data_IF_817187178670
#
_entry.id   IF_817187178670
#
_cell.length_a   1.000
_cell.length_b   1.000
_cell.length_c   1.000
_cell.angle_alpha   90.00
_cell.angle_beta   90.00
_cell.angle_gamma   90.00
#
_symmetry.space_group_name_H-M   'P 1'
#
loop_
_entity.id
_entity.type
_entity.pdbx_description
1 polymer ?
#
# COMPACT_ATOMS: atom_id res chain seq x y z
N UNK A 1 -4.25 -14.76 2.64
CA UNK A 1 -2.83 -14.31 2.99
C UNK A 1 -2.75 -13.40 4.18
N UNK A 2 -3.09 -13.61 5.23
CA UNK A 2 -3.17 -12.94 6.57
C UNK A 2 -2.18 -11.41 6.44
N UNK A 3 -3.38 -10.13 6.78
CA UNK A 3 -2.00 -9.24 6.74
C UNK A 3 -2.66 -7.73 7.71
N UNK A 4 -1.79 -6.65 7.76
CA UNK A 4 -2.28 -6.02 8.99
C UNK A 4 -2.50 -4.89 8.14
N UNK A 5 -2.90 -3.90 8.84
CA UNK A 5 -2.80 -2.23 8.31
C UNK A 5 -2.14 -1.25 9.07
N UNK A 6 -0.94 -0.64 8.63
CA UNK A 6 0.03 -0.45 9.53
C UNK A 6 0.27 1.24 9.09
N UNK A 7 0.96 2.08 9.63
CA UNK A 7 1.25 3.04 9.20
C UNK A 7 2.82 3.30 9.39
N UNK A 8 3.26 4.20 7.94
CA UNK A 8 4.95 4.44 8.78
C UNK A 8 5.59 5.58 9.39
N UNK A 9 5.98 5.44 10.41
CA UNK A 9 6.66 6.12 11.43
C UNK A 9 8.02 6.81 10.70
N UNK A 10 8.82 6.00 10.16
CA UNK A 10 10.33 6.96 9.91
C UNK A 10 10.61 5.95 9.51
N UNK A 11 12.05 6.23 9.70
CA UNK A 11 13.26 5.20 9.11
C UNK A 11 14.45 5.58 10.48
N UNK A 12 15.09 4.60 10.52
CA UNK A 12 15.99 4.73 11.64
C UNK A 12 16.82 3.36 11.22
N UNK A 13 18.07 3.41 11.87
CA UNK A 13 18.87 2.58 11.85
C UNK A 13 19.22 2.13 13.39
N UNK A 14 19.22 0.18 13.26
CA UNK A 14 20.13 -0.84 14.05
C UNK A 14 21.78 -0.86 13.83
N UNK A 15 22.14 -1.16 15.10
CA UNK A 15 23.22 -2.12 14.80
C UNK A 15 22.88 -3.41 14.94
N UNK A 16 24.06 -4.37 14.23
CA UNK A 16 23.50 -5.94 14.72
C UNK A 16 24.41 -6.14 15.94
N UNK A 17 24.56 -7.51 16.29
CA UNK A 17 25.70 -8.17 16.55
C UNK A 17 27.14 -7.95 16.73
N UNK A 18 27.20 -7.91 15.23
CA UNK A 18 28.68 -8.09 14.23
C UNK A 18 28.90 -6.42 14.43
N UNK A 19 28.08 -5.06 15.06
CA UNK A 19 28.75 -4.11 14.63
C UNK A 19 28.15 -3.29 13.48
N UNK A 20 27.64 -3.34 12.32
CA UNK A 20 26.85 -3.44 11.48
C UNK A 20 25.70 -2.23 11.51
N UNK A 21 25.77 -1.62 10.62
CA UNK A 21 24.43 -0.81 10.51
C UNK A 21 23.49 -1.03 9.62
N UNK A 22 22.22 -1.85 10.05
CA UNK A 22 20.90 -2.38 9.45
C UNK A 22 20.00 -0.75 9.07
N UNK A 23 19.66 -0.12 8.14
CA UNK A 23 19.28 0.71 8.06
C UNK A 23 17.26 -0.40 7.76
N UNK A 24 16.82 0.88 8.79
CA UNK A 24 15.16 0.11 9.06
C UNK A 24 14.11 1.30 9.03
N UNK A 25 12.89 0.71 8.47
CA UNK A 25 11.78 1.31 8.58
C UNK A 25 10.94 0.78 10.02
N UNK A 26 10.47 1.90 10.57
CA UNK A 26 9.53 1.57 12.04
C UNK A 26 8.17 2.11 11.18
N UNK A 27 7.11 0.98 11.23
CA UNK A 27 5.67 0.78 10.71
C UNK A 27 5.09 0.32 11.85
N UNK A 28 4.03 1.27 12.71
CA UNK A 28 3.05 1.06 13.76
C UNK A 28 2.28 0.27 12.80
N UNK A 29 2.29 -1.09 13.42
CA UNK A 29 0.79 -1.98 12.88
C UNK A 29 0.05 -2.47 13.38
N UNK A 30 -1.24 -2.14 13.58
CA UNK A 30 -2.13 -2.28 14.51
C UNK A 30 -2.00 -1.54 15.79
N UNK A 31 -3.31 -1.69 16.42
CA UNK A 31 -4.03 -2.77 16.57
C UNK A 31 -5.76 -2.19 15.79
N UNK A 32 -5.66 -3.44 14.69
CA UNK A 32 -6.94 -3.37 13.59
C UNK A 32 -8.13 -3.81 14.13
N UNK A 33 -9.14 -3.50 13.55
CA UNK A 33 -10.40 -4.07 14.17
C UNK A 33 -11.60 -4.38 13.32
N UNK A 34 -11.75 -5.34 13.27
CA UNK A 34 -12.92 -6.25 12.46
C UNK A 34 -14.58 -5.74 12.59
N UNK A 35 -14.21 -5.19 11.39
CA UNK A 35 -15.39 -4.75 10.98
C UNK A 35 -16.29 -5.12 9.60
N UNK A 36 -16.10 -6.03 8.82
CA UNK A 36 -17.22 -7.14 8.11
C UNK A 36 -16.31 -8.09 7.97
N UNK A 37 -17.26 -9.54 7.48
CA UNK A 37 -16.96 -10.19 7.30
C UNK A 37 -17.18 -10.51 5.96
N UNK A 38 -17.01 -10.79 5.08
CA UNK A 38 -17.95 -11.40 3.68
C UNK A 38 -17.73 -13.05 3.76
N UNK A 39 -18.78 -13.44 3.20
CA UNK A 39 -19.09 -14.92 2.63
C UNK A 39 -19.31 -15.33 1.75
N UNK A 40 -19.03 -16.25 0.84
CA UNK A 40 -19.29 -16.56 -1.05
C UNK A 40 -20.76 -16.50 -0.74
N UNK A 41 -21.59 -17.23 -0.14
CA UNK A 41 -23.08 -17.36 -0.15
C UNK A 41 -23.85 -15.67 -0.57
N UNK A 42 -22.70 -14.71 0.27
CA UNK A 42 -23.65 -13.66 0.15
C UNK A 42 -22.62 -12.23 -0.48
N UNK A 43 -21.40 -12.16 -0.78
CA UNK A 43 -20.93 -11.40 -1.30
C UNK A 43 -20.01 -12.07 -2.62
N UNK A 44 -20.31 -13.20 -2.77
CA UNK A 44 -19.76 -13.94 -3.89
C UNK A 44 -17.76 -14.29 -3.50
N UNK A 45 -17.36 -13.89 -2.21
CA UNK A 45 -16.13 -14.13 -2.31
C UNK A 45 -15.95 -13.96 -0.19
N UNK A 46 -14.79 -14.58 0.12
CA UNK A 46 -14.75 -14.57 1.33
C UNK A 46 -13.82 -13.76 1.59
N UNK A 47 -13.94 -12.79 2.50
CA UNK A 47 -12.87 -11.91 2.87
C UNK A 47 -13.08 -11.13 4.50
N UNK A 48 -12.30 -10.75 5.19
CA UNK A 48 -12.11 -9.99 6.24
C UNK A 48 -11.69 -8.39 5.93
N UNK A 49 -12.63 -7.57 6.39
CA UNK A 49 -12.41 -6.32 6.58
C UNK A 49 -12.13 -5.66 7.61
N UNK A 50 -10.66 -5.13 7.87
CA UNK A 50 -10.03 -4.33 8.79
C UNK A 50 -10.19 -2.94 9.02
N UNK A 51 -10.38 -2.59 9.88
CA UNK A 51 -9.87 -0.79 10.13
C UNK A 51 -8.91 -0.37 10.96
N UNK A 52 -8.48 0.81 10.51
CA UNK A 52 -6.91 1.06 11.42
C UNK A 52 -7.47 2.53 11.41
N UNK A 53 -6.11 3.62 12.45
CA UNK A 53 -6.06 4.63 12.99
C UNK A 53 -7.74 5.46 12.97
N UNK A 54 -7.77 5.93 14.10
CA UNK A 54 -9.47 6.00 14.83
C UNK A 54 -9.29 8.24 13.94
N UNK A 55 -10.59 8.19 13.64
CA UNK A 55 -10.96 9.55 13.22
C UNK A 55 -12.08 10.59 14.09
N UNK A 56 -12.13 11.36 14.30
CA UNK A 56 -12.76 11.93 15.31
C UNK A 56 -14.27 11.89 14.23
N UNK A 57 -15.40 11.85 15.11
CA UNK A 57 -16.98 11.81 14.71
C UNK A 57 -17.05 12.54 13.51
N UNK A 58 -16.63 14.03 13.78
CA UNK A 58 -16.45 15.16 13.14
C UNK A 58 -16.36 14.84 11.44
N UNK A 59 -15.67 13.99 11.28
CA UNK A 59 -15.09 13.93 10.25
C UNK A 59 -15.59 12.45 9.64
N UNK A 60 -16.28 12.20 10.24
CA UNK A 60 -16.71 10.70 9.40
C UNK A 60 -18.14 10.65 8.98
N UNK A 61 -19.01 10.31 7.68
CA UNK A 61 -19.76 10.46 7.02
C UNK A 61 -21.02 9.56 7.86
N UNK A 62 -22.14 9.98 7.43
CA UNK A 62 -23.44 9.24 8.31
C UNK A 62 -23.52 7.33 7.64
N UNK A 63 -23.07 7.18 6.67
CA UNK A 63 -22.52 6.06 6.10
C UNK A 63 -21.64 5.23 7.21
N UNK A 64 -20.41 5.59 6.87
CA UNK A 64 -19.36 5.47 8.21
C UNK A 64 -19.79 5.05 9.64
N UNK A 65 -20.70 6.02 9.95
CA UNK A 65 -20.67 5.76 11.43
C UNK A 65 -21.35 4.93 11.43
N UNK A 66 -22.96 4.22 10.77
CA UNK A 66 -23.27 2.83 10.93
C UNK A 66 -22.95 1.56 10.86
N UNK A 67 -21.85 1.67 9.72
CA UNK A 67 -20.95 0.62 9.36
C UNK A 67 -20.43 0.37 10.49
N UNK A 68 -19.26 1.46 11.68
CA UNK A 68 -19.07 1.29 12.56
C UNK A 68 -19.45 0.84 13.59
N UNK A 69 -20.80 1.25 13.83
CA UNK A 69 -21.63 1.01 15.09
C UNK A 69 -22.27 -0.20 14.44
N UNK A 70 -22.69 -0.89 13.85
CA UNK A 70 -22.67 -2.52 13.61
C UNK A 70 -21.45 -2.97 13.90
N UNK A 71 -20.19 -2.95 13.68
CA UNK A 71 -18.74 -3.69 14.33
C UNK A 71 -18.78 -3.22 15.50
N UNK A 72 -19.77 -2.68 16.54
CA UNK A 72 -19.14 -2.33 18.00
C UNK A 72 -18.15 -0.95 18.21
N UNK A 73 -17.37 -0.60 17.16
CA UNK A 73 -16.28 0.22 17.44
C UNK A 73 -16.48 1.83 16.78
N UNK A 74 -15.64 2.65 16.98
CA UNK A 74 -15.29 3.92 16.82
C UNK A 74 -14.73 4.39 15.38
N UNK A 75 -15.11 5.53 14.73
CA UNK A 75 -15.22 5.46 13.36
C UNK A 75 -13.49 5.39 13.21
N UNK A 76 -12.81 4.77 12.19
CA UNK A 76 -11.32 4.55 11.87
C UNK A 76 -11.00 4.94 10.44
N UNK A 77 -9.83 5.55 10.09
CA UNK A 77 -9.82 6.04 8.93
C UNK A 77 -9.13 5.10 7.47
N UNK A 78 -8.55 4.10 8.25
CA UNK A 78 -9.03 3.18 6.86
C UNK A 78 -9.05 1.94 6.57
N UNK A 79 -9.92 1.31 5.77
CA UNK A 79 -10.91 0.61 5.60
C UNK A 79 -9.93 -0.89 4.24
N UNK A 80 -9.33 -1.92 4.69
CA UNK A 80 -8.62 -2.70 3.35
C UNK A 80 -9.07 -4.10 3.88
N UNK A 81 -9.46 -4.74 2.97
CA UNK A 81 -10.64 -6.16 3.24
C UNK A 81 -9.03 -7.17 2.77
N UNK A 82 -8.87 -8.05 3.45
CA UNK A 82 -7.64 -9.30 3.38
C UNK A 82 -8.51 -10.31 2.86
N UNK A 83 -8.02 -11.39 2.13
CA UNK A 83 -8.33 -12.67 1.98
C UNK A 83 -8.59 -13.56 3.55
N UNK A 84 -9.83 -13.87 3.71
CA UNK A 84 -10.56 -14.78 5.00
C UNK A 84 -9.79 -16.30 5.05
N UNK A 85 -8.66 -16.51 4.67
CA UNK A 85 -7.60 -18.09 4.83
C UNK A 85 -7.31 -18.22 6.09
N UNK A 86 -6.96 -16.60 7.10
CA UNK A 86 -7.18 -16.58 8.82
C UNK A 86 -8.15 -16.79 9.29
N UNK A 87 -9.45 -16.39 8.55
CA UNK A 87 -10.63 -15.53 9.80
C UNK A 87 -11.68 -16.75 9.61
N UNK A 88 -11.36 -17.73 9.61
CA UNK A 88 -12.32 -18.78 10.29
C UNK A 88 -12.92 -18.65 11.47
N UNK A 89 -12.58 -17.83 12.68
CA UNK A 89 -12.87 -17.74 13.87
C UNK A 89 -13.12 -16.52 14.21
N UNK A 90 -12.78 -15.25 13.30
CA UNK A 90 -12.70 -14.22 13.95
C UNK A 90 -14.23 -13.70 13.52
N UNK A 91 -14.56 -13.00 15.23
CA UNK A 91 -15.95 -12.05 14.98
C UNK A 91 -15.91 -10.46 14.44
N UNK A 92 -17.25 -9.87 14.39
CA UNK A 92 -17.25 -8.61 14.18
C UNK A 92 -16.81 -7.52 15.74
N UNK A 93 -16.01 -6.58 15.31
CA UNK A 93 -15.55 -6.02 16.80
C UNK A 93 -14.02 -6.89 16.83
N UNK A 94 -13.83 -7.35 17.06
CA UNK A 94 -12.60 -8.44 17.50
C UNK A 94 -11.23 -7.44 16.84
N UNK A 95 -10.48 -7.76 17.80
CA UNK A 95 -9.38 -6.51 17.69
C UNK A 95 -7.94 -7.24 17.59
N UNK A 96 -7.11 -7.39 15.97
CA UNK A 96 -5.86 -7.87 15.56
C UNK A 96 -4.77 -7.53 15.80
N UNK A 97 -3.40 -7.94 16.83
CA UNK A 97 -2.52 -7.29 16.56
C UNK A 97 -1.18 -7.64 15.87
N UNK A 98 -0.12 -7.52 16.24
CA UNK A 98 0.52 -8.14 15.34
C UNK A 98 1.56 -9.19 15.56
N UNK A 99 1.30 -9.90 16.76
CA UNK A 99 1.45 -10.67 17.42
C UNK A 99 0.28 -12.10 16.89
N UNK A 100 -0.82 -11.27 17.31
CA UNK A 100 -1.94 -12.70 16.22
C UNK A 100 -1.43 -13.64 15.11
N UNK A 101 -1.10 -12.08 14.00
CA UNK A 101 -0.54 -12.47 12.83
C UNK A 101 0.38 -12.96 12.42
N UNK A 102 1.97 -12.23 13.10
CA UNK A 102 2.49 -12.36 12.12
C UNK A 102 3.87 -12.96 13.09
N UNK A 103 3.17 -14.30 14.43
CA UNK A 103 4.10 -14.20 15.51
C UNK A 103 5.04 -15.84 14.27
N UNK A 104 5.82 -15.83 14.74
CA UNK A 104 6.83 -16.76 14.04
C UNK A 104 7.31 -16.06 12.42
N UNK A 105 6.81 -15.50 12.14
CA UNK A 105 7.10 -14.96 10.46
C UNK A 105 8.46 -14.20 10.60
N UNK A 106 9.66 -14.36 10.05
CA UNK A 106 10.17 -13.45 9.49
C UNK A 106 10.35 -12.32 8.92
N UNK A 107 9.49 -12.69 7.77
CA UNK A 107 9.59 -11.71 6.23
C UNK A 107 7.93 -11.11 6.12
N UNK A 108 8.05 -10.56 5.72
CA UNK A 108 6.41 -9.82 5.23
C UNK A 108 6.44 -8.83 4.04
N UNK A 109 5.11 -8.87 3.33
CA UNK A 109 5.61 -8.04 2.14
C UNK A 109 4.71 -6.46 2.43
N UNK A 110 5.45 -5.69 1.94
CA UNK A 110 4.92 -4.18 2.58
C UNK A 110 4.24 -3.25 1.12
N UNK A 111 3.17 -2.85 1.03
CA UNK A 111 1.94 -2.82 -0.12
C UNK A 111 2.24 -1.17 0.45
N UNK A 112 2.01 -0.31 -0.72
CA UNK A 112 2.07 1.25 0.04
C UNK A 112 2.33 2.01 -1.26
N UNK A 113 1.68 3.37 -1.18
CA UNK A 113 1.32 4.03 -2.38
C UNK A 113 2.53 5.42 -1.91
N UNK A 114 3.27 5.31 -2.68
CA UNK A 114 4.27 6.35 -2.62
C UNK A 114 4.02 7.66 -3.01
N UNK A 115 4.60 8.73 -2.46
CA UNK A 115 4.28 10.57 -2.19
C UNK A 115 4.49 10.33 -3.63
N UNK A 116 3.64 11.33 -4.38
CA UNK A 116 3.35 12.24 -6.14
C UNK A 116 4.76 12.71 -6.16
N UNK A 117 5.18 13.10 -7.14
CA UNK A 117 6.51 13.39 -7.65
C UNK A 117 5.78 14.63 -8.94
N UNK A 118 4.85 14.55 -8.94
CA UNK A 118 4.31 15.37 -9.91
C UNK A 118 4.34 15.09 -11.36
N UNK A 119 4.50 16.07 -12.88
CA UNK A 119 4.69 15.38 -14.07
C UNK A 119 6.35 15.23 -13.75
N UNK A 120 7.11 14.25 -14.03
CA UNK A 120 8.33 13.73 -14.33
C UNK A 120 8.62 13.27 -15.94
N UNK A 121 9.85 13.93 -16.07
CA UNK A 121 10.37 13.19 -17.73
C UNK A 121 10.95 11.93 -17.34
N UNK A 122 10.98 11.00 -18.89
CA UNK A 122 11.40 9.85 -18.29
C UNK A 122 12.39 9.45 -17.93
N UNK A 123 13.37 10.28 -18.18
CA UNK A 123 14.71 9.78 -17.07
C UNK A 123 14.31 9.56 -15.60
N UNK A 124 13.84 10.51 -15.12
CA UNK A 124 13.57 10.17 -13.69
C UNK A 124 12.66 9.28 -13.75
N UNK A 125 11.21 8.97 -13.79
CA UNK A 125 10.14 8.24 -14.00
C UNK A 125 10.49 6.75 -14.17
N UNK A 126 11.08 6.19 -15.32
CA UNK A 126 10.96 5.26 -15.97
C UNK A 126 12.88 4.98 -16.34
N UNK A 127 13.60 5.59 -16.09
CA UNK A 127 15.25 5.15 -15.42
C UNK A 127 15.72 5.16 -16.91
N UNK A 128 15.34 5.97 -18.15
CA UNK A 128 15.70 5.76 -19.46
C UNK A 128 17.12 6.64 -19.38
N UNK A 129 18.16 6.00 -20.27
CA UNK A 129 19.12 6.55 -21.08
C UNK A 129 19.46 7.95 -21.09
N UNK A 130 18.17 8.07 -22.25
CA UNK A 130 18.65 9.69 -23.01
C UNK A 130 19.03 9.25 -24.19
N UNK A 131 19.51 10.41 -24.54
CA UNK A 131 20.48 10.62 -25.66
C UNK A 131 21.88 10.51 -25.34
N UNK A 132 23.01 9.93 -25.78
CA UNK A 132 24.18 10.17 -24.94
C UNK A 132 24.80 11.13 -25.01
N UNK A 133 25.41 11.72 -25.96
CA UNK A 133 26.11 12.74 -25.98
C UNK A 133 25.55 14.06 -27.36
N UNK A 134 26.26 15.20 -27.06
CA UNK A 134 25.78 16.19 -27.76
C UNK A 134 26.66 16.10 -29.15
N UNK A 135 26.71 16.09 -30.41
CA UNK A 135 27.04 15.66 -31.04
C UNK A 135 26.50 15.71 -32.06
N UNK A 136 27.27 16.61 -33.58
CA UNK A 136 27.07 16.48 -34.70
C UNK A 136 25.99 17.65 -34.91
N UNK A 137 25.97 18.79 -33.88
CA UNK A 137 24.72 19.95 -33.35
C UNK A 137 23.94 19.54 -32.58
N UNK A 138 23.46 18.16 -32.15
CA UNK A 138 22.49 18.10 -31.48
C UNK A 138 22.29 18.18 -30.40
N UNK A 139 22.06 19.21 -29.63
CA UNK A 139 22.09 19.68 -27.98
C UNK A 139 20.79 19.48 -27.49
N UNK A 140 19.68 19.17 -27.81
CA UNK A 140 18.43 19.40 -27.30
C UNK A 140 17.93 18.10 -26.77
N UNK A 141 18.66 17.21 -27.06
CA UNK A 141 17.69 15.24 -26.83
C UNK A 141 18.58 14.83 -25.75
N UNK A 142 19.20 15.30 -25.06
CA UNK A 142 19.58 14.57 -23.91
C UNK A 142 18.60 13.40 -23.04
N UNK A 143 17.56 14.44 -22.66
CA UNK A 143 16.38 13.66 -21.60
C UNK A 143 15.70 13.07 -22.15
N UNK A 144 15.36 13.26 -23.85
CA UNK A 144 14.18 12.63 -24.56
C UNK A 144 13.75 11.09 -24.30
N UNK A 145 12.43 10.06 -24.46
CA UNK A 145 12.18 9.21 -24.48
C UNK A 145 12.95 8.74 -25.39
N UNK A 146 13.09 9.20 -26.77
CA UNK A 146 13.57 8.22 -27.68
C UNK A 146 12.25 7.98 -28.51
N UNK A 147 12.14 6.71 -29.33
CA UNK A 147 10.82 5.96 -30.05
C UNK A 147 9.68 6.17 -29.06
N UNK A 148 8.84 6.35 -29.51
CA UNK A 148 7.50 6.27 -28.84
C UNK A 148 6.81 4.59 -29.14
N UNK A 149 7.23 4.03 -30.22
CA UNK A 149 6.41 2.59 -30.57
C UNK A 149 6.59 2.37 -31.89
N UNK A 150 5.95 1.77 -32.77
CA UNK A 150 5.75 0.75 -33.85
C UNK A 150 4.90 1.92 -34.44
N UNK A 151 5.09 1.87 -35.93
CA UNK A 151 4.04 3.32 -37.25
C UNK A 151 3.14 2.69 -37.33
N UNK A 152 2.61 1.45 -38.12
CA UNK A 152 1.61 0.97 -38.80
C UNK A 152 0.86 0.24 -37.74
N UNK A 153 1.36 -0.61 -36.82
CA UNK A 153 0.59 -1.17 -35.64
C UNK A 153 0.74 -1.37 -34.46
N UNK A 154 0.36 -1.15 -32.79
CA UNK A 154 -0.97 -0.51 -32.76
C UNK A 154 -1.74 0.91 -33.19
N UNK A 155 -0.56 1.26 -34.11
CA UNK A 155 -1.29 2.82 -34.36
C UNK A 155 -1.36 3.80 -33.21
N UNK A 156 -0.91 3.64 -31.76
CA UNK A 156 -1.01 4.42 -30.76
C UNK A 156 0.03 4.61 -30.12
N UNK A 157 0.10 5.20 -29.50
CA UNK A 157 1.66 5.69 -28.10
C UNK A 157 0.61 4.85 -26.39
N UNK A 158 1.41 3.98 -26.11
CA UNK A 158 0.93 3.27 -24.80
C UNK A 158 0.64 4.38 -23.83
N UNK A 159 0.16 4.12 -22.78
CA UNK A 159 0.32 5.36 -21.49
C UNK A 159 1.49 5.26 -20.79
N UNK A 160 2.06 6.00 -19.81
CA UNK A 160 3.29 5.72 -19.20
C UNK A 160 4.70 5.54 -20.09
#
# INVERSE_FOLDING_TARGET
MPGLIGKKIGMTSVFGADGKNIPCTVIEAGPCVVTQIRTVEKDGYAAVQLAYDEISEKHASKALKGHFEKAGTTPKRKLVEFKADFAQDLKLGDTLTVADIFEGVQFVDVVGTSKGKGFQGVVKRHGFAGVGGQTHGQHNRLRHPGSLGASSWPSRVFKG
#
